data_IF_844185709378
#
_entry.id   IF_844185709378
#
_cell.length_a   1.000
_cell.length_b   1.000
_cell.length_c   1.000
_cell.angle_alpha   90.00
_cell.angle_beta   90.00
_cell.angle_gamma   90.00
#
_symmetry.space_group_name_H-M   'P 1'
#
loop_
_entity.id
_entity.type
_entity.pdbx_description
1 polymer ?
#
# COMPACT_ATOMS: atom_id res chain seq x y z
N UNK A 1 -3.64 12.25 -75.48
CA UNK A 1 -4.45 12.59 -74.82
C UNK A 1 -6.04 11.93 -74.60
N UNK A 2 -6.58 12.05 -73.73
CA UNK A 2 -7.85 12.22 -73.69
C UNK A 2 -8.75 11.30 -72.39
N UNK A 3 -9.03 12.73 -71.75
CA UNK A 3 -9.95 12.48 -70.36
C UNK A 3 -10.77 11.23 -69.66
N UNK A 4 -10.73 10.84 -68.91
CA UNK A 4 -11.43 10.01 -68.45
C UNK A 4 -12.87 10.64 -68.07
N UNK A 5 -13.89 9.13 -67.12
CA UNK A 5 -15.48 9.52 -66.00
C UNK A 5 -15.25 8.37 -65.24
N UNK A 6 -15.38 8.64 -64.15
CA UNK A 6 -16.18 7.37 -62.82
C UNK A 6 -17.11 6.61 -63.35
N UNK A 7 -17.65 5.42 -62.01
CA UNK A 7 -18.66 4.64 -62.14
C UNK A 7 -17.98 3.81 -61.35
N UNK A 8 -18.81 4.06 -59.86
CA UNK A 8 -18.92 3.22 -58.55
C UNK A 8 -19.35 1.31 -58.93
N UNK A 9 -19.32 0.48 -57.61
CA UNK A 9 -20.95 0.26 -57.09
C UNK A 9 -20.11 -0.60 -55.77
N UNK A 10 -20.59 0.32 -54.50
CA UNK A 10 -21.34 -0.30 -53.24
C UNK A 10 -22.07 -1.70 -53.58
N UNK A 11 -21.83 -2.86 -53.89
CA UNK A 11 -22.68 -4.21 -53.78
C UNK A 11 -22.60 -5.11 -52.69
N UNK A 12 -23.23 -5.97 -52.24
CA UNK A 12 -23.63 -6.61 -51.61
C UNK A 12 -24.34 -6.85 -50.21
N UNK A 13 -25.96 -6.37 -50.03
CA UNK A 13 -26.67 -8.05 -49.96
C UNK A 13 -26.18 -8.82 -48.32
N UNK A 14 -27.35 -8.41 -47.68
CA UNK A 14 -28.32 -9.68 -47.10
C UNK A 14 -27.28 -11.09 -46.79
N UNK A 15 -27.62 -11.22 -45.39
CA UNK A 15 -28.01 -12.39 -44.82
C UNK A 15 -27.64 -12.75 -43.94
N UNK A 16 -28.38 -12.95 -42.49
CA UNK A 16 -28.66 -13.94 -41.51
C UNK A 16 -28.75 -13.26 -39.92
N UNK A 17 -29.66 -12.91 -39.80
CA UNK A 17 -30.48 -13.53 -38.26
C UNK A 17 -29.70 -14.86 -37.49
N UNK A 18 -28.31 -14.73 -37.39
CA UNK A 18 -28.70 -16.23 -36.59
C UNK A 18 -27.47 -15.65 -35.35
N UNK A 19 -27.74 -16.22 -34.47
CA UNK A 19 -26.42 -16.18 -32.88
C UNK A 19 -26.41 -15.06 -32.37
N UNK A 20 -27.84 -14.30 -31.92
CA UNK A 20 -27.48 -13.66 -30.70
C UNK A 20 -26.85 -14.10 -29.57
N UNK A 21 -26.06 -15.22 -28.99
CA UNK A 21 -25.69 -15.85 -28.09
C UNK A 21 -24.21 -16.64 -28.29
N UNK A 22 -23.21 -16.14 -28.97
CA UNK A 22 -21.99 -16.50 -28.54
C UNK A 22 -20.88 -15.08 -28.41
N UNK A 23 -20.60 -14.66 -27.52
CA UNK A 23 -19.70 -13.98 -26.71
C UNK A 23 -19.90 -13.83 -25.53
N UNK A 24 -20.71 -14.33 -24.89
CA UNK A 24 -20.58 -14.76 -23.50
C UNK A 24 -19.40 -15.19 -22.97
N UNK A 25 -18.41 -14.56 -22.76
CA UNK A 25 -17.50 -15.07 -21.42
C UNK A 25 -16.13 -15.26 -21.99
N UNK A 26 -15.34 -14.28 -22.42
CA UNK A 26 -14.05 -14.03 -22.30
C UNK A 26 -13.80 -12.95 -20.91
N UNK A 27 -14.05 -13.34 -19.87
CA UNK A 27 -13.33 -13.81 -18.78
C UNK A 27 -12.27 -12.79 -19.30
N UNK A 28 -11.83 -11.69 -18.42
CA UNK A 28 -11.66 -11.62 -17.00
C UNK A 28 -12.57 -10.77 -15.93
N UNK A 29 -13.20 -10.93 -15.45
CA UNK A 29 -13.02 -9.87 -13.97
C UNK A 29 -11.68 -9.21 -13.46
N UNK A 30 -11.21 -8.37 -14.26
CA UNK A 30 -9.90 -7.57 -13.60
C UNK A 30 -10.98 -6.30 -13.53
N UNK A 31 -12.29 -5.98 -12.91
CA UNK A 31 -11.26 -5.09 -11.58
C UNK A 31 -10.78 -4.85 -10.65
N UNK A 32 -9.10 -5.24 -11.08
CA UNK A 32 -7.90 -5.34 -10.16
C UNK A 32 -8.16 -3.72 -9.40
N UNK A 33 -8.95 -4.36 -8.56
CA UNK A 33 -8.98 -3.07 -7.07
C UNK A 33 -7.45 -2.83 -6.78
N UNK A 34 -7.00 -1.79 -7.35
CA UNK A 34 -6.00 -1.02 -6.89
C UNK A 34 -6.29 -1.12 -5.11
N UNK A 35 -5.49 -1.79 -4.63
CA UNK A 35 -4.86 -1.52 -3.09
C UNK A 35 -4.46 -0.07 -3.62
N UNK A 36 -4.96 1.08 -3.08
CA UNK A 36 -4.22 2.35 -3.14
C UNK A 36 -3.26 2.17 -2.78
N UNK A 37 -2.36 2.75 -4.04
CA UNK A 37 -0.66 3.25 -3.62
C UNK A 37 0.25 2.85 -2.29
N UNK A 38 -0.69 3.36 -1.62
CA UNK A 38 -0.11 3.51 0.26
C UNK A 38 -0.47 2.27 0.66
N UNK A 39 -1.51 1.00 0.50
CA UNK A 39 -1.20 0.36 0.69
C UNK A 39 -0.20 -0.61 0.14
N UNK A 40 0.01 -1.12 -1.30
CA UNK A 40 0.72 -1.56 -1.49
C UNK A 40 2.27 -1.86 -1.30
N UNK A 41 2.82 -0.01 -1.00
CA UNK A 41 4.08 0.15 -0.24
C UNK A 41 3.97 -0.30 0.82
N UNK A 42 2.98 -0.15 1.70
CA UNK A 42 2.56 -0.88 3.31
C UNK A 42 2.95 -2.00 3.28
N UNK A 43 2.38 -2.47 2.59
CA UNK A 43 2.44 -4.71 2.61
C UNK A 43 4.05 -4.83 2.27
N UNK A 44 4.72 -4.54 0.93
CA UNK A 44 5.63 -4.24 0.40
C UNK A 44 6.94 -3.78 1.76
N UNK A 45 6.83 -2.95 2.36
CA UNK A 45 7.55 -2.77 3.86
C UNK A 45 7.40 -3.99 4.50
N UNK A 46 6.23 -4.48 5.05
CA UNK A 46 6.07 -5.71 6.01
C UNK A 46 7.02 -6.78 5.39
N UNK A 47 6.76 -7.44 4.28
CA UNK A 47 7.53 -8.39 3.33
C UNK A 47 9.15 -7.75 3.49
N UNK A 48 9.06 -6.67 3.40
CA UNK A 48 10.89 -5.95 3.48
C UNK A 48 11.40 -6.00 5.30
N UNK A 49 10.31 -6.23 6.30
CA UNK A 49 10.20 -6.45 7.68
C UNK A 49 11.01 -8.14 7.56
N UNK A 50 9.95 -8.69 6.93
CA UNK A 50 10.09 -10.34 7.29
C UNK A 50 11.39 -10.80 6.38
N UNK A 51 11.90 -10.09 5.77
CA UNK A 51 13.12 -10.72 5.10
C UNK A 51 14.62 -9.43 5.63
N UNK A 52 14.06 -9.27 6.93
CA UNK A 52 15.33 -8.09 8.01
C UNK A 52 15.79 -7.00 7.10
N UNK A 53 15.21 -6.94 5.81
CA UNK A 53 15.64 -5.47 4.83
C UNK A 53 15.15 -4.23 5.59
N UNK A 54 15.37 -3.75 6.72
CA UNK A 54 15.17 -2.64 7.43
C UNK A 54 15.10 -1.35 6.14
N UNK A 55 16.21 -1.30 5.31
CA UNK A 55 16.15 -0.18 4.34
C UNK A 55 15.24 -0.01 3.66
N UNK A 56 15.07 -1.13 2.89
CA UNK A 56 13.69 -0.91 2.09
C UNK A 56 12.35 -1.23 2.76
N UNK A 57 12.22 -1.31 3.95
CA UNK A 57 11.29 -0.88 5.15
C UNK A 57 10.98 0.43 5.22
N UNK A 58 11.73 0.91 5.49
CA UNK A 58 11.95 2.46 5.43
C UNK A 58 11.62 3.31 4.34
N UNK A 59 12.19 2.84 2.79
CA UNK A 59 11.86 3.47 1.91
C UNK A 59 9.81 2.98 1.74
N UNK A 60 9.80 1.87 1.28
CA UNK A 60 8.16 1.69 1.17
C UNK A 60 7.46 2.13 2.07
N UNK A 61 7.79 1.87 3.62
CA UNK A 61 6.76 3.21 4.46
C UNK A 61 6.50 4.70 4.07
N UNK A 62 7.83 5.23 3.55
CA UNK A 62 7.91 6.35 3.35
C UNK A 62 7.24 7.02 2.16
N UNK A 63 7.45 5.82 1.05
CA UNK A 63 5.83 5.86 -0.52
C UNK A 63 4.60 5.88 0.42
N UNK A 64 4.42 4.90 0.95
CA UNK A 64 3.12 4.95 1.86
C UNK A 64 2.61 6.08 2.35
N UNK A 65 3.16 6.29 3.26
CA UNK A 65 2.76 7.97 3.80
C UNK A 65 2.65 8.65 3.17
N UNK A 66 3.35 9.00 1.40
CA UNK A 66 3.39 9.92 0.70
C UNK A 66 2.55 9.93 -0.08
N UNK A 67 1.94 8.55 -0.55
CA UNK A 67 1.04 8.01 -1.31
C UNK A 67 -0.60 8.40 -0.23
N UNK A 68 -1.00 7.31 1.09
CA UNK A 68 -1.67 8.19 1.90
C UNK A 68 -1.25 8.12 3.28
N UNK A 69 -1.14 8.89 4.19
CA UNK A 69 -0.91 9.07 5.75
C UNK A 69 -1.56 8.09 6.17
N UNK A 70 -1.80 7.43 7.02
CA UNK A 70 -1.76 6.27 7.67
C UNK A 70 -1.51 6.12 9.05
N UNK A 71 -2.17 5.71 10.10
CA UNK A 71 -1.23 5.41 11.72
C UNK A 71 -0.29 4.45 11.78
N UNK A 72 -0.76 3.38 10.45
CA UNK A 72 0.25 2.06 10.78
C UNK A 72 1.55 2.32 9.86
N UNK A 73 1.58 3.04 8.91
CA UNK A 73 2.66 3.19 8.47
C UNK A 73 3.91 4.36 9.22
N UNK A 74 3.31 5.04 9.79
CA UNK A 74 3.90 5.90 10.97
C UNK A 74 4.09 4.86 12.21
N UNK A 75 3.32 4.15 12.86
CA UNK A 75 3.83 3.47 13.62
C UNK A 75 4.91 2.30 13.31
N UNK A 76 4.47 2.09 12.42
CA UNK A 76 5.81 1.04 12.01
C UNK A 76 7.31 1.33 11.62
N UNK A 77 7.08 2.71 11.02
CA UNK A 77 8.55 3.26 10.99
C UNK A 77 9.41 4.02 12.07
N UNK A 78 7.97 4.82 12.80
CA UNK A 78 8.88 5.26 14.00
C UNK A 78 9.23 3.84 15.18
N UNK A 79 8.84 2.61 15.02
CA UNK A 79 9.31 1.18 15.61
C UNK A 79 10.71 0.60 15.37
N UNK A 80 10.85 1.23 13.59
CA UNK A 80 12.33 0.44 13.55
C UNK A 80 13.20 1.63 13.65
N UNK A 81 12.92 2.84 13.43
CA UNK A 81 13.43 3.99 13.97
C UNK A 81 14.08 3.89 14.94
N UNK A 82 13.46 3.34 16.10
CA UNK A 82 13.42 3.19 17.59
C UNK A 82 14.41 2.13 17.62
N UNK A 83 14.28 0.83 17.12
CA UNK A 83 15.51 -0.04 17.28
C UNK A 83 16.89 0.30 16.57
N UNK A 84 16.50 1.00 15.06
CA UNK A 84 17.74 1.58 15.13
C UNK A 84 18.55 2.56 15.90
N UNK A 85 17.58 3.09 16.92
CA UNK A 85 18.05 4.49 17.77
C UNK A 85 18.41 5.58 17.19
N UNK A 86 17.23 6.14 16.02
CA UNK A 86 17.14 7.43 15.55
C UNK A 86 15.64 7.82 16.32
N UNK A 87 15.86 7.68 17.44
CA UNK A 87 14.74 8.12 18.22
C UNK A 87 14.18 9.58 17.94
N UNK A 88 14.53 10.67 17.52
CA UNK A 88 14.42 11.73 17.13
C UNK A 88 13.43 11.46 16.00
N UNK A 89 13.65 10.76 15.10
CA UNK A 89 13.11 10.28 14.14
C UNK A 89 11.49 9.50 14.53
N UNK A 90 11.88 8.76 15.08
CA UNK A 90 11.16 7.89 15.80
C UNK A 90 9.42 8.79 16.77
N UNK A 91 10.22 9.60 17.14
CA UNK A 91 9.24 10.72 18.30
C UNK A 91 8.23 11.58 17.21
N UNK A 92 8.98 11.75 15.56
CA UNK A 92 8.32 12.41 14.56
C UNK A 92 7.75 11.85 14.32
N UNK A 93 7.96 10.39 13.64
CA UNK A 93 6.17 9.48 13.41
C UNK A 93 5.81 9.25 14.46
N UNK A 94 5.67 9.29 15.83
CA UNK A 94 4.60 9.31 16.47
C UNK A 94 3.77 10.59 16.82
N UNK A 95 4.64 11.63 17.01
CA UNK A 95 3.87 13.41 17.04
C UNK A 95 2.55 12.77 15.62
N UNK A 96 2.89 12.64 14.10
CA UNK A 96 1.95 12.56 13.08
C UNK A 96 0.70 10.94 13.32
N UNK A 97 1.25 10.06 13.61
CA UNK A 97 0.51 8.91 14.12
C UNK A 97 -0.50 9.38 15.23
N UNK A 98 -0.49 10.23 16.24
CA UNK A 98 -1.01 10.74 17.11
C UNK A 98 -1.82 11.74 16.64
N UNK A 99 -1.75 12.53 15.31
CA UNK A 99 -2.45 12.98 14.99
C UNK A 99 -3.70 12.99 14.12
N UNK A 100 -3.31 11.70 13.62
CA UNK A 100 -4.26 10.23 13.35
C UNK A 100 -5.06 10.19 13.96
N UNK A 101 -4.88 9.12 14.53
CA UNK A 101 -5.72 8.52 15.84
C UNK A 101 -4.52 8.26 17.29
N UNK A 102 -5.38 9.55 17.63
CA UNK A 102 -5.01 9.79 19.37
C UNK A 102 -4.62 8.89 20.45
N UNK A 103 -5.69 7.73 19.86
CA UNK A 103 -6.22 6.90 20.92
C UNK A 103 -5.70 5.43 20.48
N UNK A 104 -4.77 5.52 20.17
CA UNK A 104 -4.00 4.45 19.34
C UNK A 104 -3.20 3.72 20.27
N UNK A 105 -3.20 3.02 21.20
CA UNK A 105 -2.26 2.27 22.29
C UNK A 105 -1.05 1.65 22.13
N UNK A 106 -1.02 1.25 20.42
CA UNK A 106 0.71 1.35 20.02
C UNK A 106 1.76 2.34 20.62
N UNK A 107 1.18 3.23 19.88
CA UNK A 107 1.44 5.34 20.52
C UNK A 107 2.22 5.02 21.41
N UNK A 108 1.67 5.17 22.75
CA UNK A 108 1.74 4.79 23.94
C UNK A 108 2.99 3.65 24.18
N UNK A 109 2.54 2.61 23.85
CA UNK A 109 3.27 1.46 23.69
C UNK A 109 5.07 1.53 23.25
N UNK A 110 5.24 2.63 22.14
CA UNK A 110 6.58 2.45 21.03
C UNK A 110 6.97 3.81 22.59
N UNK A 111 6.15 5.10 22.30
CA UNK A 111 6.86 6.07 23.83
C UNK A 111 7.55 5.27 25.24
N UNK A 112 6.76 4.54 25.85
CA UNK A 112 7.56 2.76 26.63
C UNK A 112 8.53 2.48 26.29
N UNK A 113 8.86 2.10 25.17
CA UNK A 113 10.06 1.35 24.79
C UNK A 113 11.12 2.32 24.18
N UNK A 114 11.12 3.63 24.15
CA UNK A 114 11.99 4.64 23.46
C UNK A 114 12.64 5.27 24.97
N UNK A 115 11.85 5.16 26.22
CA UNK A 115 12.18 5.30 27.16
C UNK A 115 13.45 4.83 27.88
N UNK A 116 13.54 3.41 27.62
CA UNK A 116 14.20 2.37 27.62
C UNK A 116 15.98 2.60 26.90
N UNK A 117 16.85 1.95 27.43
CA UNK A 117 18.08 2.05 26.98
C UNK A 117 17.85 1.27 25.35
N UNK A 118 18.54 1.42 24.39
CA UNK A 118 18.44 0.98 23.07
C UNK A 118 18.26 -0.69 22.87
N UNK A 119 19.24 -1.39 23.66
CA UNK A 119 19.12 -2.56 23.86
C UNK A 119 18.69 -3.27 24.57
N UNK A 120 17.82 -2.42 25.59
CA UNK A 120 16.32 -3.11 26.43
C UNK A 120 14.89 -3.16 25.54
N UNK A 121 14.92 -2.30 24.85
CA UNK A 121 14.25 -2.56 23.73
C UNK A 121 13.32 -3.88 23.43
N UNK A 122 12.08 -4.07 23.29
CA UNK A 122 11.22 -4.64 22.51
C UNK A 122 11.97 -6.30 23.59
N UNK A 123 11.89 -6.46 24.73
CA UNK A 123 12.13 -7.74 25.25
C UNK A 123 11.21 -7.33 25.99
N UNK A 124 11.21 -8.88 26.94
CA UNK A 124 10.21 -9.61 27.82
C UNK A 124 9.22 -9.36 27.71
N UNK A 125 8.44 -9.28 29.21
CA UNK A 125 7.01 -9.27 28.84
C UNK A 125 5.83 -7.94 28.38
N UNK A 126 6.70 -7.17 27.67
CA UNK A 126 6.41 -5.67 26.70
C UNK A 126 6.85 -5.77 25.36
N UNK A 127 7.04 -7.20 25.16
CA UNK A 127 8.20 -7.26 24.11
C UNK A 127 6.93 -7.07 22.46
N UNK A 128 5.85 -7.42 22.99
CA UNK A 128 5.00 -7.76 21.36
C UNK A 128 4.05 -6.15 22.06
N UNK A 129 3.74 -5.63 21.29
CA UNK A 129 1.75 -4.54 21.30
C UNK A 129 1.05 -4.80 21.93
N UNK A 130 0.71 -4.05 22.36
CA UNK A 130 -0.76 -4.32 22.97
C UNK A 130 -1.84 -4.53 21.67
N UNK A 131 -2.11 -5.51 21.63
CA UNK A 131 -3.17 -6.43 21.23
C UNK A 131 -4.36 -5.45 21.53
N UNK A 132 -5.03 -4.89 20.71
CA UNK A 132 -6.19 -3.71 20.44
C UNK A 132 -7.41 -4.58 20.94
N UNK A 133 -7.90 -4.40 22.06
CA UNK A 133 -9.45 -4.72 22.23
C UNK A 133 -9.93 -4.26 21.03
N UNK A 134 -11.23 -5.37 20.88
CA UNK A 134 -12.18 -5.04 19.29
C UNK A 134 -12.63 -4.10 19.98
#
# INVERSE_FOLDING_TARGET
MNRGYYVTPASFRILCLFSLLCLSSLVGCQQEQELGSGKEHYLAALDALGKGDTQTAISELSLSIEAEPDVWAYLERARIYSELGEDEKAKQDLVEAKKIDSANTRIGWIEGELRKAKDARYKGRLANPPQGGK
#
